data_IF_640619566572
#
_entry.id   IF_640619566572
#
_cell.length_a   1.000
_cell.length_b   1.000
_cell.length_c   1.000
_cell.angle_alpha   90.00
_cell.angle_beta   90.00
_cell.angle_gamma   90.00
#
_symmetry.space_group_name_H-M   'P 1'
#
loop_
_entity.id
_entity.type
_entity.pdbx_description
1 polymer ?
#
# COMPACT_ATOMS: atom_id res chain seq x y z
N UNK A 1 -7.51 31.65 15.24
CA UNK A 1 -8.11 30.45 16.15
C UNK A 1 -7.76 29.31 15.08
N UNK A 2 -6.77 28.74 15.27
CA UNK A 2 -6.67 27.40 14.90
C UNK A 2 -7.07 25.98 15.57
N UNK A 3 -8.47 25.47 15.09
CA UNK A 3 -8.92 24.52 15.59
C UNK A 3 -8.46 23.39 14.81
N UNK A 4 -7.91 22.90 16.51
CA UNK A 4 -6.99 20.94 16.09
C UNK A 4 -8.34 19.91 15.64
N UNK A 5 -8.07 19.37 14.58
CA UNK A 5 -9.23 18.38 14.19
C UNK A 5 -8.61 17.57 15.30
N UNK A 6 -9.41 16.96 16.57
CA UNK A 6 -9.27 15.88 17.63
C UNK A 6 -10.10 14.96 16.95
N UNK A 7 -9.53 13.67 16.91
CA UNK A 7 -10.15 12.14 16.82
C UNK A 7 -10.48 11.87 18.16
N UNK A 8 -12.04 12.22 18.38
CA UNK A 8 -12.07 11.89 20.19
C UNK A 8 -12.24 10.17 19.95
N UNK A 9 -11.57 9.14 20.59
CA UNK A 9 -11.32 8.10 20.87
C UNK A 9 -12.39 7.39 21.66
N UNK A 10 -13.34 6.67 21.34
CA UNK A 10 -14.00 6.18 22.10
C UNK A 10 -13.24 4.91 23.42
N UNK A 11 -12.83 5.81 24.66
CA UNK A 11 -12.24 5.09 25.76
C UNK A 11 -13.12 3.66 26.01
N UNK A 12 -12.78 2.48 26.07
CA UNK A 12 -13.15 0.98 26.46
C UNK A 12 -12.21 1.00 27.52
N UNK A 13 -12.68 1.40 28.85
CA UNK A 13 -11.49 1.50 30.04
C UNK A 13 -11.55 0.10 30.77
N UNK A 14 -10.46 -0.67 30.13
CA UNK A 14 -9.96 -1.64 30.69
C UNK A 14 -9.70 -1.85 32.08
N UNK A 15 -9.93 -2.57 33.49
CA UNK A 15 -9.66 -2.79 34.40
C UNK A 15 -8.55 -2.99 34.80
N UNK A 16 -8.05 -2.72 36.13
CA UNK A 16 -6.32 -2.80 36.60
C UNK A 16 -6.34 -4.21 37.01
N UNK A 17 -4.81 -4.31 36.46
CA UNK A 17 -3.97 -6.04 36.73
C UNK A 17 -3.77 -5.87 38.29
N UNK A 18 -4.34 -7.67 39.23
CA UNK A 18 -3.46 -7.34 40.19
C UNK A 18 -2.12 -8.07 40.13
N UNK A 19 -1.38 -7.24 41.04
CA UNK A 19 -0.25 -7.79 40.95
C UNK A 19 -0.21 -9.09 41.97
N UNK A 20 0.85 -10.56 41.42
CA UNK A 20 1.15 -11.67 42.31
C UNK A 20 2.53 -12.45 42.24
N UNK A 21 3.31 -12.01 42.37
CA UNK A 21 4.44 -13.29 43.21
C UNK A 21 4.81 -14.49 41.62
N UNK A 22 5.94 -14.03 41.11
CA UNK A 22 7.19 -15.32 40.80
C UNK A 22 6.78 -16.73 41.79
N UNK A 23 6.01 -17.74 40.23
CA UNK A 23 6.43 -19.22 40.63
C UNK A 23 6.66 -19.95 38.97
N UNK A 24 7.78 -20.35 39.34
CA UNK A 24 8.68 -21.49 37.91
C UNK A 24 7.17 -22.44 37.92
N UNK A 25 7.17 -23.05 36.80
CA UNK A 25 6.53 -24.13 36.56
C UNK A 25 6.07 -24.34 35.03
N UNK A 26 7.20 -25.03 34.25
CA UNK A 26 7.15 -25.80 33.29
C UNK A 26 6.01 -25.48 31.84
N UNK A 27 6.36 -24.83 30.90
CA UNK A 27 5.76 -24.64 29.52
C UNK A 27 5.50 -25.96 28.84
N UNK A 28 4.64 -26.43 28.78
CA UNK A 28 3.63 -27.24 27.82
C UNK A 28 3.02 -26.42 26.72
N UNK A 29 3.05 -27.03 25.31
CA UNK A 29 3.59 -26.53 23.94
C UNK A 29 2.06 -25.87 23.84
N UNK A 30 2.26 -24.56 23.69
CA UNK A 30 0.74 -24.28 22.84
C UNK A 30 0.59 -24.24 21.80
N UNK A 31 -0.70 -24.66 20.92
CA UNK A 31 -0.58 -24.81 19.79
C UNK A 31 -0.32 -23.05 18.55
N UNK A 32 0.21 -23.61 18.04
CA UNK A 32 0.00 -22.02 17.14
C UNK A 32 -1.19 -21.14 16.78
N UNK A 33 -0.77 -19.64 16.16
CA UNK A 33 -2.12 -18.90 15.76
C UNK A 33 -2.19 -19.32 14.52
N UNK A 34 -3.71 -19.44 14.35
CA UNK A 34 -4.39 -19.55 13.30
C UNK A 34 -3.84 -18.67 11.81
N UNK A 35 -3.10 -18.99 10.85
CA UNK A 35 -2.67 -18.78 9.76
C UNK A 35 -3.64 -17.86 9.62
N UNK A 36 -3.25 -16.61 9.15
CA UNK A 36 -4.11 -15.44 8.13
C UNK A 36 -4.52 -15.78 6.92
N UNK A 37 -5.94 -15.37 6.33
CA UNK A 37 -6.20 -16.02 5.13
C UNK A 37 -5.28 -15.34 4.19
N UNK A 38 -4.20 -17.08 3.84
CA UNK A 38 -3.63 -16.54 2.55
C UNK A 38 -4.32 -16.09 1.08
N UNK A 39 -4.23 -15.18 0.50
CA UNK A 39 -4.99 -14.70 -0.71
C UNK A 39 -5.09 -16.06 -1.21
N UNK A 40 -6.49 -16.45 -1.74
CA UNK A 40 -6.78 -17.71 -2.63
C UNK A 40 -5.66 -18.20 -3.51
N UNK A 41 -5.02 -19.35 -3.56
CA UNK A 41 -4.24 -19.89 -4.02
C UNK A 41 -5.61 -21.21 -4.29
N UNK A 42 -5.92 -20.66 -5.63
CA UNK A 42 -6.81 -21.86 -6.20
C UNK A 42 -7.29 -21.37 -7.36
N UNK A 43 -6.33 -21.30 -8.31
CA UNK A 43 -6.39 -21.58 -9.71
C UNK A 43 -6.67 -23.43 -9.68
N UNK A 44 -7.93 -24.15 -9.30
CA UNK A 44 -8.45 -25.35 -10.04
C UNK A 44 -8.12 -25.51 -10.93
N UNK A 45 -7.47 -26.73 -11.71
CA UNK A 45 -6.97 -27.43 -12.62
C UNK A 45 -7.77 -27.25 -14.05
N UNK A 46 -7.89 -26.37 -15.18
CA UNK A 46 -8.70 -26.58 -16.47
C UNK A 46 -7.32 -27.33 -17.49
N UNK A 47 -7.78 -28.30 -18.07
CA UNK A 47 -6.35 -28.78 -18.72
C UNK A 47 -6.01 -28.02 -20.15
N UNK A 48 -5.00 -28.09 -20.56
CA UNK A 48 -4.29 -27.82 -21.87
C UNK A 48 -3.96 -26.35 -22.27
N UNK A 49 -2.72 -26.00 -21.66
CA UNK A 49 -1.48 -25.86 -22.74
C UNK A 49 -0.56 -24.82 -22.34
N UNK A 50 0.55 -25.54 -22.17
CA UNK A 50 1.65 -25.01 -21.07
C UNK A 50 1.29 -24.69 -19.48
N UNK A 51 1.70 -25.19 -18.85
CA UNK A 51 1.73 -25.18 -17.16
C UNK A 51 2.63 -24.45 -15.93
N UNK A 52 2.96 -22.67 -17.30
CA UNK A 52 3.76 -21.92 -17.10
C UNK A 52 2.83 -21.04 -15.87
N UNK A 53 2.52 -21.00 -14.72
CA UNK A 53 1.77 -20.07 -14.11
C UNK A 53 2.33 -18.70 -14.47
N UNK A 54 0.95 -17.99 -14.91
CA UNK A 54 1.84 -16.82 -15.21
C UNK A 54 1.55 -15.89 -14.12
N UNK A 55 2.47 -14.86 -14.04
CA UNK A 55 2.22 -13.68 -13.19
C UNK A 55 1.07 -13.38 -13.19
N UNK A 56 0.59 -12.72 -12.04
CA UNK A 56 -0.70 -12.47 -11.23
C UNK A 56 -0.98 -10.95 -12.11
N UNK A 57 0.35 -10.62 -12.47
CA UNK A 57 0.32 -8.92 -13.04
C UNK A 57 0.30 -9.30 -14.81
N UNK A 58 0.62 -10.41 -15.57
CA UNK A 58 0.42 -10.59 -16.30
C UNK A 58 -1.57 -11.59 -16.84
N UNK A 59 -1.43 -12.25 -16.15
CA UNK A 59 -3.14 -12.68 -15.70
C UNK A 59 -4.11 -11.67 -15.86
N UNK A 60 -3.85 -10.61 -15.19
CA UNK A 60 -4.92 -9.77 -14.62
C UNK A 60 -4.70 -8.24 -15.95
N UNK A 61 -3.61 -7.88 -17.21
CA UNK A 61 -4.04 -7.64 -18.30
C UNK A 61 -4.83 -7.77 -19.50
N UNK A 62 -5.53 -6.41 -19.32
CA UNK A 62 -6.98 -6.62 -20.67
C UNK A 62 -6.17 -6.76 -22.35
N UNK A 63 -6.58 -7.64 -23.03
CA UNK A 63 -6.40 -7.62 -24.13
C UNK A 63 -6.36 -6.75 -24.85
N UNK A 64 -7.45 -5.84 -24.62
CA UNK A 64 -7.99 -4.91 -25.47
C UNK A 64 -7.69 -3.33 -24.90
N UNK A 65 -6.81 -3.22 -23.59
CA UNK A 65 -6.50 -2.06 -22.93
C UNK A 65 -6.47 -0.81 -24.12
N UNK A 66 -5.42 -0.79 -25.07
CA UNK A 66 -5.50 0.24 -25.84
C UNK A 66 -6.76 0.36 -26.56
N UNK A 67 -7.34 -0.26 -27.26
CA UNK A 67 -8.65 -0.20 -27.96
C UNK A 67 -9.55 0.87 -27.39
N UNK A 68 -9.99 0.14 -25.59
CA UNK A 68 -11.16 1.11 -24.50
C UNK A 68 -10.65 2.14 -23.90
N UNK A 69 -9.20 1.82 -23.99
CA UNK A 69 -8.43 3.40 -23.65
C UNK A 69 -8.91 4.71 -24.38
N UNK A 70 -8.70 4.30 -26.21
CA UNK A 70 -8.65 5.36 -27.05
C UNK A 70 -10.40 5.51 -27.18
N UNK A 71 -11.38 4.46 -26.95
CA UNK A 71 -12.51 4.56 -26.05
C UNK A 71 -13.00 5.78 -25.53
N UNK A 72 -12.31 4.98 -24.60
CA UNK A 72 -12.71 6.35 -23.38
C UNK A 72 -12.40 7.82 -23.59
N UNK A 73 -11.48 7.81 -23.99
CA UNK A 73 -11.03 9.42 -24.00
C UNK A 73 -11.84 9.85 -25.22
N UNK A 74 -12.04 9.48 -26.11
CA UNK A 74 -13.06 9.81 -27.45
C UNK A 74 -14.45 9.88 -27.45
N UNK A 75 -14.69 9.65 -26.09
CA UNK A 75 -16.42 9.52 -25.11
C UNK A 75 -15.94 10.96 -24.26
N UNK A 76 -15.33 11.31 -24.02
CA UNK A 76 -15.11 12.26 -23.13
C UNK A 76 -15.54 11.85 -22.07
N UNK A 77 -14.78 10.61 -21.39
CA UNK A 77 -15.09 10.42 -20.35
C UNK A 77 -16.04 9.55 -20.08
N UNK A 78 -17.14 9.72 -20.68
CA UNK A 78 -18.61 9.01 -20.83
C UNK A 78 -18.82 7.53 -20.85
N UNK A 79 -18.27 6.78 -21.58
CA UNK A 79 -18.12 5.65 -21.54
C UNK A 79 -17.22 4.97 -20.51
N UNK A 80 -17.88 3.61 -20.27
CA UNK A 80 -17.71 2.67 -18.90
C UNK A 80 -17.03 1.44 -20.03
N UNK A 81 -15.15 1.91 -19.64
CA UNK A 81 -14.75 0.56 -20.63
C UNK A 81 -14.91 -0.92 -20.36
N UNK A 82 -15.22 -1.81 -21.41
CA UNK A 82 -15.07 -3.23 -21.39
C UNK A 82 -14.09 -4.06 -21.80
N UNK A 83 -13.79 -4.27 -20.49
CA UNK A 83 -12.20 -5.24 -20.80
C UNK A 83 -12.13 -6.60 -21.04
N UNK A 84 -11.51 -7.24 -21.65
CA UNK A 84 -11.58 -8.61 -21.95
C UNK A 84 -9.75 -9.14 -21.76
N UNK A 85 -10.46 -10.25 -21.46
CA UNK A 85 -8.96 -10.70 -20.69
C UNK A 85 -8.75 -11.92 -21.17
N UNK A 86 -7.44 -12.67 -21.63
CA UNK A 86 -6.85 -13.71 -22.57
C UNK A 86 -7.63 -14.97 -21.45
N UNK A 87 -7.54 -14.99 -20.16
CA UNK A 87 -8.09 -15.96 -19.24
C UNK A 87 -9.34 -15.47 -18.14
N UNK A 88 -10.30 -15.71 -19.04
CA UNK A 88 -11.68 -15.09 -18.36
C UNK A 88 -11.87 -15.42 -16.72
N UNK A 89 -12.39 -14.68 -15.86
CA UNK A 89 -12.62 -15.61 -14.29
C UNK A 89 -14.13 -16.55 -14.50
N UNK A 90 -13.98 -17.66 -14.20
CA UNK A 90 -15.46 -18.40 -14.19
C UNK A 90 -16.71 -17.58 -13.58
N UNK A 91 -17.85 -17.43 -14.74
CA UNK A 91 -19.28 -16.54 -14.51
C UNK A 91 -19.65 -16.41 -12.83
N UNK A 92 -19.46 -17.63 -12.60
CA UNK A 92 -20.17 -17.91 -10.97
C UNK A 92 -19.17 -17.41 -9.91
N UNK A 93 -17.98 -17.43 -10.54
CA UNK A 93 -16.66 -16.35 -9.38
C UNK A 93 -17.18 -15.27 -9.22
N UNK A 94 -17.40 -14.45 -10.90
CA UNK A 94 -17.93 -12.89 -10.64
C UNK A 94 -19.08 -13.16 -9.85
N UNK A 95 -20.31 -13.55 -10.15
CA UNK A 95 -21.28 -13.06 -9.65
C UNK A 95 -21.46 -13.38 -7.77
N UNK A 96 -20.48 -14.59 -7.49
CA UNK A 96 -20.49 -13.92 -5.88
C UNK A 96 -19.40 -12.95 -5.68
N UNK A 97 -18.91 -12.34 -6.24
CA UNK A 97 -17.96 -11.22 -6.14
C UNK A 97 -18.38 -10.16 -6.81
N UNK A 98 -19.63 -9.82 -7.11
CA UNK A 98 -19.93 -8.52 -8.37
C UNK A 98 -20.25 -7.33 -7.40
N UNK A 99 -20.95 -7.56 -6.14
CA UNK A 99 -21.37 -6.81 -5.20
C UNK A 99 -19.73 -6.26 -4.58
N UNK A 100 -19.47 -4.77 -4.72
CA UNK A 100 -18.72 -3.92 -3.81
C UNK A 100 -19.22 -3.61 -2.60
N UNK A 101 -18.53 -3.37 -1.50
CA UNK A 101 -19.23 -3.39 -0.32
C UNK A 101 -19.44 -1.30 -0.22
N UNK A 102 -19.99 -1.08 -0.17
CA UNK A 102 -20.37 0.42 0.43
C UNK A 102 -20.50 1.15 1.43
N UNK A 103 -20.07 0.37 2.17
CA UNK A 103 -19.97 0.30 4.06
C UNK A 103 -19.35 1.40 4.64
N UNK A 104 -17.96 2.14 3.93
CA UNK A 104 -17.53 3.12 4.14
C UNK A 104 -17.16 4.71 3.25
N UNK A 105 -18.28 4.05 2.23
CA UNK A 105 -18.40 4.74 1.12
C UNK A 105 -18.43 6.56 1.63
N UNK A 106 -19.61 6.58 2.68
CA UNK A 106 -20.53 8.15 2.89
C UNK A 106 -19.16 8.90 3.60
N UNK A 107 -18.37 7.53 4.17
CA UNK A 107 -17.07 7.94 5.19
C UNK A 107 -15.99 8.73 4.23
N UNK A 108 -15.16 7.80 2.91
CA UNK A 108 -14.52 8.13 2.01
C UNK A 108 -15.18 9.95 1.50
N UNK A 109 -16.37 9.45 0.82
CA UNK A 109 -16.18 10.88 0.37
C UNK A 109 -16.61 11.90 1.21
N UNK A 110 -16.67 12.15 2.25
CA UNK A 110 -17.17 13.24 3.75
C UNK A 110 -15.60 13.37 4.05
N UNK A 111 -14.53 12.45 3.97
CA UNK A 111 -12.91 12.90 4.00
C UNK A 111 -12.45 13.37 3.11
N UNK A 112 -12.96 13.21 1.71
CA UNK A 112 -12.78 13.52 0.35
C UNK A 112 -12.78 15.27 0.53
N UNK A 113 -14.12 15.50 0.71
CA UNK A 113 -14.86 16.70 0.46
C UNK A 113 -14.53 17.82 1.84
N UNK A 114 -14.05 17.06 3.10
CA UNK A 114 -13.26 18.06 4.27
C UNK A 114 -11.80 18.31 3.66
N UNK A 115 -11.50 17.36 3.20
CA UNK A 115 -9.98 17.68 3.02
C UNK A 115 -9.94 18.30 1.71
N UNK A 116 -10.84 18.73 0.74
CA UNK A 116 -11.01 19.93 -0.23
C UNK A 116 -10.86 21.31 0.33
N UNK A 117 -11.85 21.33 1.14
CA UNK A 117 -12.99 22.25 2.23
C UNK A 117 -11.67 23.14 2.52
N UNK A 118 -11.18 22.16 3.15
CA UNK A 118 -9.58 23.31 4.36
C UNK A 118 -8.55 23.11 2.92
N UNK A 119 -7.68 22.45 2.11
CA UNK A 119 -6.79 22.69 1.68
C UNK A 119 -6.89 23.04 0.15
N UNK A 120 -7.73 23.05 -0.20
CA UNK A 120 -8.52 23.50 -1.60
C UNK A 120 -8.02 23.02 -3.16
N UNK A 121 -7.42 22.20 -2.41
CA UNK A 121 -6.79 21.16 -4.08
C UNK A 121 -5.68 19.93 -3.23
N UNK A 122 -5.16 18.98 -3.81
CA UNK A 122 -4.86 18.07 -3.20
C UNK A 122 -2.95 18.28 -3.02
N UNK A 123 -2.67 19.12 -4.15
CA UNK A 123 -1.24 19.58 -3.86
C UNK A 123 -0.85 20.45 -2.74
N UNK A 124 -1.62 21.46 -2.42
CA UNK A 124 -1.72 21.97 -1.29
C UNK A 124 -2.51 21.43 0.11
N UNK A 125 -3.12 20.31 0.24
CA UNK A 125 -2.86 19.27 1.05
C UNK A 125 -1.23 18.44 1.47
N UNK A 126 -0.93 17.99 0.44
CA UNK A 126 0.83 17.52 0.46
C UNK A 126 1.43 18.29 1.02
N UNK A 127 1.45 19.64 0.53
CA UNK A 127 2.31 20.69 0.62
C UNK A 127 2.23 21.20 2.45
N UNK A 128 0.96 21.25 3.01
CA UNK A 128 0.81 21.62 3.89
C UNK A 128 0.69 20.65 5.25
N UNK A 129 0.66 18.97 4.97
CA UNK A 129 0.94 18.20 5.63
C UNK A 129 2.62 17.13 5.48
N UNK A 130 2.80 17.33 4.03
CA UNK A 130 4.07 16.71 4.06
C UNK A 130 5.14 17.63 4.20
N UNK A 131 5.41 19.07 3.86
CA UNK A 131 6.55 19.89 3.80
C UNK A 131 6.80 20.32 2.17
N UNK A 132 7.94 21.05 2.62
CA UNK A 132 8.60 21.31 0.92
C UNK A 132 8.80 20.05 0.35
N UNK A 133 9.18 19.40 -1.01
CA UNK A 133 9.76 18.92 -1.91
C UNK A 133 11.61 18.73 -1.46
N UNK A 134 11.72 17.47 -0.95
CA UNK A 134 13.34 17.05 -1.09
C UNK A 134 14.09 17.29 -2.23
N UNK A 135 15.72 18.10 -2.40
CA UNK A 135 16.42 17.02 -3.38
C UNK A 135 16.79 16.44 -3.21
N UNK A 136 17.64 15.53 -4.28
CA UNK A 136 18.05 14.14 -4.24
C UNK A 136 19.28 14.26 -3.01
N UNK A 137 20.00 14.90 -2.86
CA UNK A 137 20.89 15.82 -1.58
C UNK A 137 20.53 15.40 -0.70
N UNK A 138 19.18 16.19 -0.22
CA UNK A 138 18.61 16.11 1.14
C UNK A 138 17.98 14.94 1.39
N UNK A 139 17.72 14.09 0.68
CA UNK A 139 16.99 12.67 0.31
C UNK A 139 18.00 11.72 0.91
N UNK A 140 19.29 11.87 0.33
CA UNK A 140 20.28 10.70 0.24
C UNK A 140 20.85 10.99 1.69
N UNK A 141 20.96 12.56 2.58
CA UNK A 141 20.98 12.41 3.48
C UNK A 141 20.28 12.23 4.76
N UNK A 142 18.89 12.33 4.33
CA UNK A 142 18.13 11.65 5.50
C UNK A 142 18.20 9.83 5.30
N UNK A 143 18.21 9.64 4.00
CA UNK A 143 18.07 8.19 4.23
C UNK A 143 19.01 7.54 4.95
N UNK A 144 20.68 8.21 4.24
CA UNK A 144 21.36 7.74 5.44
C UNK A 144 21.64 7.55 6.92
N UNK A 145 21.27 8.81 7.28
CA UNK A 145 21.15 9.15 8.80
C UNK A 145 20.13 8.09 9.43
N UNK A 146 18.77 7.70 8.86
CA UNK A 146 17.87 6.76 9.43
C UNK A 146 18.77 5.40 9.58
N UNK A 147 19.72 4.98 7.81
CA UNK A 147 20.31 3.71 8.13
C UNK A 147 21.21 3.28 9.41
N UNK A 148 21.87 4.97 9.57
CA UNK A 148 22.72 4.67 10.48
C UNK A 148 21.94 4.38 11.70
N UNK A 149 21.10 4.96 12.12
CA UNK A 149 20.18 4.58 13.31
C UNK A 149 19.28 3.68 13.07
N UNK A 150 19.17 2.82 12.35
CA UNK A 150 18.86 1.25 12.77
C UNK A 150 19.09 0.51 12.11
N UNK A 151 20.85 0.50 11.88
CA UNK A 151 22.18 0.00 12.08
C UNK A 151 21.96 -1.14 11.16
N UNK A 152 21.28 -0.64 9.83
CA UNK A 152 20.94 -1.07 8.00
C UNK A 152 22.29 -0.50 7.46
N UNK A 153 22.95 0.20 7.65
CA UNK A 153 24.07 1.37 6.42
C UNK A 153 24.50 0.14 5.57
N UNK A 154 24.40 0.11 4.21
CA UNK A 154 25.10 -0.63 3.37
C UNK A 154 24.67 -1.97 3.09
N UNK A 155 23.67 -1.96 3.63
CA UNK A 155 23.05 -3.65 3.49
C UNK A 155 21.71 -3.25 2.65
N UNK A 156 21.55 -1.94 2.48
CA UNK A 156 20.09 -2.01 1.53
C UNK A 156 20.69 -0.80 0.53
N UNK A 157 20.42 -1.00 -0.54
CA UNK A 157 21.19 -0.39 -2.25
C UNK A 157 20.00 0.55 -2.19
N UNK A 158 19.99 2.06 -2.53
CA UNK A 158 19.22 3.13 -2.93
C UNK A 158 19.00 3.41 -4.06
N UNK A 159 18.07 3.65 -4.70
CA UNK A 159 17.76 4.54 -6.01
C UNK A 159 17.01 5.32 -5.92
N UNK A 160 17.25 6.47 -6.55
CA UNK A 160 16.12 7.07 -6.71
C UNK A 160 15.79 7.78 -7.91
N UNK A 161 14.55 7.96 -8.55
CA UNK A 161 13.91 8.20 -9.91
C UNK A 161 12.70 9.07 -9.67
N UNK A 162 12.07 9.52 -10.60
CA UNK A 162 10.88 9.83 -10.85
C UNK A 162 9.96 8.83 -11.45
N UNK A 163 10.58 7.97 -12.29
CA UNK A 163 9.56 7.03 -12.96
C UNK A 163 8.66 6.11 -12.25
N UNK A 164 8.82 5.95 -10.60
CA UNK A 164 7.76 4.99 -9.75
C UNK A 164 7.02 5.78 -9.74
N UNK A 165 5.25 4.86 -9.66
CA UNK A 165 4.46 5.43 -9.83
C UNK A 165 3.82 5.30 -8.23
N UNK A 166 4.57 4.90 -7.29
CA UNK A 166 4.49 4.92 -5.54
C UNK A 166 5.78 5.87 -5.53
N UNK A 167 4.99 6.22 -3.89
CA UNK A 167 6.11 7.23 -3.28
C UNK A 167 7.55 6.72 -2.82
N UNK A 168 7.41 5.27 -2.68
CA UNK A 168 9.01 4.09 -2.42
C UNK A 168 8.37 2.91 -3.13
N UNK A 169 9.52 1.88 -3.07
CA UNK A 169 9.36 0.49 -2.91
C UNK A 169 10.58 -0.35 -2.62
N UNK A 170 10.44 -1.09 -1.86
CA UNK A 170 11.60 -2.36 -1.21
C UNK A 170 11.09 -3.24 -2.43
N UNK A 171 12.32 -3.62 -2.87
CA UNK A 171 12.40 -5.31 -3.55
C UNK A 171 13.59 -5.97 -3.13
N UNK A 172 13.73 -6.84 -3.88
CA UNK A 172 15.22 -7.67 -3.34
C UNK A 172 15.69 -8.08 -5.26
N UNK A 173 17.04 -7.51 -5.71
CA UNK A 173 17.64 -7.57 -6.98
C UNK A 173 18.32 -8.15 -6.82
N UNK A 174 19.05 -9.18 -7.52
CA UNK A 174 19.96 -10.31 -7.56
C UNK A 174 20.82 -10.56 -5.75
N UNK A 175 19.57 -10.68 -4.81
CA UNK A 175 20.01 -10.90 -3.55
C UNK A 175 19.69 -9.27 -2.65
N UNK A 176 20.08 -8.15 -3.52
CA UNK A 176 20.53 -7.22 -2.66
C UNK A 176 19.15 -6.57 -2.27
N UNK A 177 18.74 -6.44 -1.11
CA UNK A 177 17.56 -5.19 -0.46
C UNK A 177 17.75 -4.22 -1.15
N UNK A 178 17.11 -3.38 -2.24
CA UNK A 178 16.89 -2.43 -2.65
C UNK A 178 15.17 -1.74 -2.94
N UNK A 179 15.95 -0.20 -1.75
CA UNK A 179 14.82 0.75 -1.92
C UNK A 179 14.96 1.43 -3.06
N UNK A 180 14.08 1.35 -3.51
CA UNK A 180 13.67 2.86 -4.43
C UNK A 180 12.20 3.91 -4.15
N UNK A 181 13.06 4.96 -3.99
CA UNK A 181 12.31 6.30 -3.46
C UNK A 181 11.92 7.17 -4.44
N UNK A 182 10.54 7.58 -5.00
CA UNK A 182 10.35 8.67 -5.97
C UNK A 182 10.56 10.10 -5.24
N UNK A 183 11.38 10.38 -6.32
CA UNK A 183 11.50 12.00 -5.87
C UNK A 183 10.63 13.14 -6.07
N UNK A 184 10.25 12.82 -6.94
CA UNK A 184 8.65 13.93 -7.32
C UNK A 184 7.73 13.95 -6.25
N UNK A 185 7.73 12.85 -5.19
CA UNK A 185 6.50 13.09 -4.11
C UNK A 185 7.81 12.92 -2.66
N UNK A 186 8.71 13.14 -2.96
CA UNK A 186 9.64 12.75 -1.50
C UNK A 186 9.73 14.22 -0.62
N UNK A 187 8.81 14.21 0.30
CA UNK A 187 8.54 15.37 1.51
C UNK A 187 8.94 15.11 3.01
N UNK A 188 9.35 15.85 3.33
CA UNK A 188 10.45 16.71 4.29
C UNK A 188 9.76 15.66 5.52
N UNK A 189 8.34 16.01 5.90
CA UNK A 189 8.14 15.45 7.08
C UNK A 189 7.31 14.47 6.92
N UNK A 190 7.48 13.65 6.10
CA UNK A 190 6.97 12.17 5.26
C UNK A 190 7.96 11.56 5.39
N UNK A 191 9.07 11.61 4.25
CA UNK A 191 10.27 10.80 4.26
C UNK A 191 10.78 10.06 5.68
N UNK A 192 10.73 10.16 6.76
CA UNK A 192 11.25 9.04 7.38
C UNK A 192 9.78 8.26 7.99
N UNK A 193 8.73 8.20 7.83
CA UNK A 193 7.42 7.42 8.18
C UNK A 193 7.67 6.54 7.01
N UNK A 194 7.77 7.07 5.46
CA UNK A 194 7.78 6.18 4.61
C UNK A 194 8.95 5.21 4.59
N UNK A 195 10.31 5.83 5.36
CA UNK A 195 11.41 5.14 5.34
C UNK A 195 11.07 3.99 6.36
N UNK A 196 10.71 4.41 7.48
CA UNK A 196 9.80 3.32 8.35
C UNK A 196 8.70 1.84 8.14
N UNK A 197 7.86 2.26 7.04
CA UNK A 197 7.13 1.79 6.12
C UNK A 197 8.02 0.76 5.57
N UNK A 198 8.42 1.24 4.24
CA UNK A 198 9.42 0.60 3.72
C UNK A 198 10.61 -0.72 3.86
N UNK A 199 11.68 0.19 4.97
CA UNK A 199 12.73 -0.61 5.70
C UNK A 199 12.16 -1.35 7.09
N UNK A 200 10.67 -0.83 7.38
CA UNK A 200 10.21 -1.61 8.75
C UNK A 200 9.38 -2.74 8.25
N UNK A 201 9.00 -2.93 7.65
CA UNK A 201 8.17 -3.75 6.93
C UNK A 201 7.81 -4.35 5.59
N UNK A 202 8.89 -4.40 4.95
CA UNK A 202 9.33 -4.69 3.70
C UNK A 202 11.31 -5.35 3.17
N UNK A 203 11.68 -5.08 4.35
CA UNK A 203 13.63 -5.61 4.42
C UNK A 203 13.63 -6.65 4.90
#
# INVERSE_FOLDING_TARGET
MLESIRVTGSGLALPPKPKSKVKRRNLTRLPKPKQQPQLCRSFERGDDISGKKLCILTAIKPINLEKEKLRFFKSDYTYNPQFEYANPTLPGVLAKHSNASDRFLKQSINIMELTLQKYGSYEKFEQATGGSLLSKTRIWSHVRKYMVKEGCLGEIVVHLTEDLLSRASMTVVNGCPTLTINISTAREHWLEGMLRHEIGTHY
#
